data_IF_607035594750
#
_entry.id   IF_607035594750
#
_cell.length_a   1.000
_cell.length_b   1.000
_cell.length_c   1.000
_cell.angle_alpha   90.00
_cell.angle_beta   90.00
_cell.angle_gamma   90.00
#
_symmetry.space_group_name_H-M   'P 1'
#
loop_
_entity.id
_entity.type
_entity.pdbx_description
1 polymer ?
#
# COMPACT_ATOMS: atom_id res chain seq x y z
N UNK A 1 -12.09 -55.39 31.42
CA UNK A 1 -12.34 -54.45 31.27
C UNK A 1 -11.59 -54.11 29.42
N UNK A 2 -12.86 -53.82 29.27
CA UNK A 2 -12.83 -53.48 27.63
C UNK A 2 -12.04 -52.07 26.98
N UNK A 3 -10.88 -52.36 26.61
CA UNK A 3 -9.96 -51.11 26.06
C UNK A 3 -11.06 -50.73 24.56
N UNK A 4 -11.54 -49.41 24.39
CA UNK A 4 -12.10 -48.62 23.29
C UNK A 4 -10.89 -48.41 22.67
N UNK A 5 -11.17 -49.21 21.66
CA UNK A 5 -9.84 -48.47 20.23
C UNK A 5 -9.85 -46.74 20.39
N UNK A 6 -9.46 -46.22 20.46
CA UNK A 6 -9.14 -44.82 19.91
C UNK A 6 -8.86 -44.45 18.53
N UNK A 7 -10.08 -44.52 17.95
CA UNK A 7 -9.50 -44.68 16.23
C UNK A 7 -9.19 -43.52 16.13
N UNK A 8 -8.01 -43.03 15.99
CA UNK A 8 -7.32 -41.86 15.28
C UNK A 8 -7.97 -41.04 14.05
N UNK A 9 -9.04 -40.09 14.52
CA UNK A 9 -9.84 -39.59 13.82
C UNK A 9 -8.40 -38.50 12.99
N UNK A 10 -8.91 -38.86 11.23
CA UNK A 10 -8.17 -38.21 10.27
C UNK A 10 -8.54 -36.74 10.32
N UNK A 11 -7.32 -35.83 10.14
CA UNK A 11 -6.95 -34.51 10.20
C UNK A 11 -8.12 -33.43 9.17
N UNK A 12 -9.54 -33.13 9.76
CA UNK A 12 -10.19 -32.67 8.86
C UNK A 12 -9.83 -31.75 7.82
N UNK A 13 -9.68 -31.84 6.28
CA UNK A 13 -9.12 -30.88 5.58
C UNK A 13 -9.81 -29.34 5.64
N UNK A 14 -8.70 -29.26 6.30
CA UNK A 14 -9.55 -27.32 6.85
C UNK A 14 -8.99 -26.64 5.33
N UNK A 15 -10.52 -26.50 4.60
CA UNK A 15 -10.49 -25.38 3.72
C UNK A 15 -9.89 -23.87 3.52
N UNK A 16 -9.08 -23.34 3.10
CA UNK A 16 -8.85 -22.21 3.08
C UNK A 16 -10.18 -20.70 3.37
N UNK A 17 -9.92 -20.42 4.74
CA UNK A 17 -10.76 -19.26 5.17
C UNK A 17 -11.35 -18.17 4.04
N UNK A 18 -12.60 -18.31 3.29
CA UNK A 18 -12.71 -17.41 2.59
C UNK A 18 -12.44 -15.59 3.27
N UNK A 19 -12.35 -15.79 4.74
CA UNK A 19 -10.65 -14.20 5.29
C UNK A 19 -10.02 -13.74 4.60
N UNK A 20 -9.14 -15.13 4.63
CA UNK A 20 -7.81 -15.25 3.61
C UNK A 20 -7.65 -14.41 2.64
N UNK A 21 -8.95 -15.21 1.77
CA UNK A 21 -9.16 -14.79 -0.10
C UNK A 21 -9.19 -13.19 0.36
N UNK A 22 -10.25 -12.70 1.34
CA UNK A 22 -10.62 -11.08 1.07
C UNK A 22 -9.30 -10.17 1.80
N UNK A 23 -8.38 -11.01 2.25
CA UNK A 23 -7.68 -10.57 2.89
C UNK A 23 -6.48 -10.38 1.88
N UNK A 24 -5.86 -11.12 1.01
CA UNK A 24 -5.45 -10.82 0.46
C UNK A 24 -5.47 -9.88 -1.28
N UNK A 25 -6.66 -10.43 -1.71
CA UNK A 25 -7.54 -9.36 -2.57
C UNK A 25 -7.59 -7.86 -2.14
N UNK A 26 -7.71 -7.35 -0.52
CA UNK A 26 -7.68 -6.04 -0.28
C UNK A 26 -6.57 -5.96 -0.41
N UNK A 27 -5.22 -6.71 0.24
CA UNK A 27 -4.03 -6.26 -0.32
C UNK A 27 -3.38 -6.12 -1.31
N UNK A 28 -3.71 -6.57 -2.52
CA UNK A 28 -3.26 -6.84 -3.54
C UNK A 28 -4.38 -5.49 -4.08
N UNK A 29 -5.42 -5.26 -4.25
CA UNK A 29 -5.59 -3.87 -4.95
C UNK A 29 -5.26 -2.69 -3.69
N UNK A 30 -5.09 -2.76 -2.75
CA UNK A 30 -4.36 -1.83 -1.65
C UNK A 30 -3.11 -1.57 -2.52
N UNK A 31 -2.00 -2.44 -2.70
CA UNK A 31 -0.68 -2.32 -2.89
C UNK A 31 -0.60 -2.18 -4.85
N UNK A 32 -1.89 -2.36 -5.49
CA UNK A 32 -1.94 -1.94 -7.35
C UNK A 32 -2.20 -0.28 -6.92
N UNK A 33 -3.13 0.31 -5.93
CA UNK A 33 -3.33 1.71 -6.10
C UNK A 33 -2.31 2.15 -5.89
N UNK A 34 -1.38 2.37 -4.70
CA UNK A 34 0.10 2.55 -3.77
C UNK A 34 1.15 2.63 -4.92
N UNK A 35 1.13 1.35 -5.90
CA UNK A 35 2.02 1.50 -6.74
C UNK A 35 1.66 2.72 -8.45
N UNK A 36 0.49 2.07 -8.93
CA UNK A 36 0.04 3.17 -9.76
C UNK A 36 0.46 4.19 -9.47
N UNK A 37 -0.02 4.94 -8.03
CA UNK A 37 0.13 6.49 -7.32
C UNK A 37 1.58 6.76 -7.64
N UNK A 38 2.67 5.85 -6.81
CA UNK A 38 4.00 6.02 -6.73
C UNK A 38 4.73 6.59 -8.17
N UNK A 39 4.38 5.38 -9.21
CA UNK A 39 4.33 5.51 -10.60
C UNK A 39 3.84 6.56 -11.46
N UNK A 40 2.88 7.06 -10.91
CA UNK A 40 2.23 8.32 -12.00
C UNK A 40 2.88 9.96 -11.01
N UNK A 41 3.40 9.37 -10.00
CA UNK A 41 4.30 10.97 -9.08
C UNK A 41 5.30 11.21 -9.26
N UNK A 42 6.17 10.07 -9.60
CA UNK A 42 7.75 9.61 -10.10
C UNK A 42 8.04 9.80 -11.50
N UNK A 43 7.12 9.67 -12.54
CA UNK A 43 6.83 9.94 -14.22
C UNK A 43 6.41 11.15 -14.37
N UNK A 44 5.75 11.69 -13.47
CA UNK A 44 4.71 13.33 -13.93
C UNK A 44 5.65 14.68 -14.02
N UNK A 45 7.12 14.42 -13.43
CA UNK A 45 8.09 15.67 -13.60
C UNK A 45 7.67 16.74 -13.22
N UNK A 46 7.79 18.01 -14.16
CA UNK A 46 7.61 19.07 -14.31
C UNK A 46 5.94 19.70 -14.85
N UNK A 47 5.82 18.77 -15.37
CA UNK A 47 4.11 18.92 -16.27
C UNK A 47 3.20 18.95 -14.90
N UNK A 48 3.71 17.59 -14.12
CA UNK A 48 2.67 16.83 -13.12
C UNK A 48 2.37 18.41 -12.29
N UNK A 49 3.32 18.70 -11.50
CA UNK A 49 3.61 20.14 -11.03
C UNK A 49 2.81 21.04 -11.88
N UNK A 50 3.08 21.50 -12.93
CA UNK A 50 2.30 22.64 -13.70
C UNK A 50 0.92 22.02 -13.38
N UNK A 51 0.33 20.75 -14.16
CA UNK A 51 -0.77 20.65 -13.68
C UNK A 51 -1.75 20.39 -11.97
N UNK A 52 -0.97 20.48 -11.69
CA UNK A 52 -1.34 20.92 -10.05
C UNK A 52 -1.15 22.08 -9.27
N UNK A 53 -0.74 22.92 -9.83
CA UNK A 53 -0.53 23.85 -9.78
C UNK A 53 -1.84 25.08 -10.39
N UNK A 54 -2.10 24.53 -11.47
CA UNK A 54 -3.16 25.13 -12.09
C UNK A 54 -4.15 24.00 -11.51
N UNK A 55 -4.66 23.32 -10.66
CA UNK A 55 -5.56 22.72 -10.26
C UNK A 55 -5.97 23.55 -8.86
N UNK A 56 -4.58 23.81 -8.08
CA UNK A 56 -4.45 24.60 -7.18
C UNK A 56 -5.35 26.16 -7.17
N UNK A 57 -5.91 26.58 -8.55
CA UNK A 57 -6.18 28.05 -9.02
C UNK A 57 -5.23 28.82 -9.43
N UNK A 58 -3.95 28.15 -9.87
CA UNK A 58 -3.24 29.37 -10.46
C UNK A 58 -3.28 29.61 -12.54
N UNK A 59 -3.09 30.62 -12.80
CA UNK A 59 -3.34 30.81 -14.52
C UNK A 59 -2.16 29.61 -15.08
N UNK A 60 -2.24 29.50 -16.08
CA UNK A 60 -1.13 28.20 -17.02
C UNK A 60 0.29 29.17 -16.83
N UNK A 61 1.03 27.52 -16.03
CA UNK A 61 1.90 27.84 -15.08
C UNK A 61 3.18 27.90 -15.93
N UNK A 62 3.89 28.69 -16.19
CA UNK A 62 5.34 28.48 -16.71
C UNK A 62 6.44 28.22 -16.55
N UNK A 63 7.58 27.58 -17.05
CA UNK A 63 9.02 27.29 -16.32
C UNK A 63 9.45 28.14 -15.23
N UNK A 64 9.38 29.34 -15.76
CA UNK A 64 10.15 30.91 -15.06
C UNK A 64 9.30 30.71 -13.67
N UNK A 65 7.81 30.52 -13.79
CA UNK A 65 6.91 30.55 -12.49
C UNK A 65 7.16 29.29 -11.68
N UNK A 66 7.82 28.12 -11.86
CA UNK A 66 7.80 26.74 -11.36
C UNK A 66 9.46 26.90 -10.76
N UNK A 67 10.59 27.46 -11.06
CA UNK A 67 11.85 27.87 -10.52
C UNK A 67 10.96 29.35 -8.93
N UNK A 68 10.55 30.47 -9.48
CA UNK A 68 9.57 30.95 -8.62
C UNK A 68 8.94 30.62 -7.29
N UNK A 69 8.39 29.33 -7.74
CA UNK A 69 7.58 28.10 -6.51
C UNK A 69 8.43 27.48 -5.74
N UNK A 70 9.49 26.63 -6.15
CA UNK A 70 10.63 26.36 -5.71
C UNK A 70 11.53 26.83 -4.98
N UNK A 71 11.64 28.27 -5.64
CA UNK A 71 12.38 28.79 -4.58
C UNK A 71 11.30 29.28 -3.34
N UNK A 72 10.86 29.95 -3.61
CA UNK A 72 9.49 30.10 -2.26
C UNK A 72 9.43 28.67 -1.36
N UNK A 73 9.13 27.33 -2.08
CA UNK A 73 9.20 26.53 -1.20
C UNK A 73 10.52 26.42 -0.34
N UNK A 74 11.35 26.69 -0.63
CA UNK A 74 12.56 26.01 0.14
C UNK A 74 13.86 25.75 -0.98
N UNK A 75 13.49 25.72 -2.00
CA UNK A 75 14.31 24.76 -2.56
C UNK A 75 15.29 25.26 -3.66
N UNK A 76 16.89 24.67 -3.82
CA UNK A 76 17.39 25.99 -4.40
C UNK A 76 17.14 25.52 -5.70
N UNK A 77 16.96 24.55 -6.44
CA UNK A 77 16.03 25.12 -8.11
C UNK A 77 14.73 23.64 -8.27
N UNK A 78 14.30 24.40 -9.21
CA UNK A 78 13.26 23.31 -9.44
C UNK A 78 13.15 21.71 -9.56
N UNK A 79 14.84 21.55 -9.89
CA UNK A 79 15.04 20.34 -10.38
C UNK A 79 15.68 19.23 -9.03
N UNK A 80 15.98 20.19 -7.85
CA UNK A 80 15.34 19.64 -6.73
C UNK A 80 14.25 19.20 -6.03
N UNK A 81 12.97 19.79 -6.26
CA UNK A 81 11.61 19.82 -6.26
C UNK A 81 11.33 18.70 -6.64
N UNK A 82 11.65 18.24 -8.39
CA UNK A 82 10.67 17.25 -8.71
C UNK A 82 11.75 15.94 -8.33
N UNK A 83 12.93 16.48 -8.03
CA UNK A 83 13.62 15.36 -7.57
C UNK A 83 12.90 14.76 -6.33
N UNK A 84 13.01 15.69 -5.83
CA UNK A 84 12.16 15.34 -3.98
C UNK A 84 10.99 14.85 -4.07
N UNK A 85 10.20 15.01 -5.22
CA UNK A 85 8.66 14.47 -5.35
C UNK A 85 8.54 12.54 -6.35
N UNK A 86 9.57 13.00 -6.91
CA UNK A 86 9.83 11.38 -7.63
C UNK A 86 10.48 10.45 -6.65
N UNK A 87 11.05 10.95 -5.66
CA UNK A 87 11.69 10.04 -4.43
C UNK A 87 10.66 9.66 -3.84
N UNK A 88 10.13 10.26 -3.26
CA UNK A 88 8.56 10.22 -2.67
C UNK A 88 7.59 8.69 -3.67
N UNK A 89 7.54 9.16 -4.71
CA UNK A 89 6.58 8.33 -5.40
C UNK A 89 7.50 7.19 -5.44
N UNK A 90 8.66 6.87 -5.96
CA UNK A 90 9.44 5.69 -5.65
C UNK A 90 9.36 5.26 -3.83
N UNK A 91 9.09 5.85 -2.91
CA UNK A 91 9.10 5.20 -1.79
C UNK A 91 7.75 4.56 -1.80
N UNK A 92 6.43 5.38 -2.19
CA UNK A 92 5.02 5.24 -2.01
C UNK A 92 5.05 3.73 -3.01
N UNK A 93 5.46 3.62 -4.30
CA UNK A 93 5.56 2.46 -4.88
C UNK A 93 6.34 1.15 -4.49
N UNK A 94 7.68 1.41 -3.59
CA UNK A 94 8.38 0.25 -3.14
C UNK A 94 7.80 -0.14 -1.81
N UNK A 95 7.09 0.72 -1.27
CA UNK A 95 6.29 0.00 -0.11
C UNK A 95 4.64 -0.51 -0.90
N UNK A 96 3.83 -0.27 -1.93
CA UNK A 96 3.43 -0.90 -2.06
C UNK A 96 3.46 -2.62 -3.17
N UNK A 97 4.78 -1.91 -3.72
CA UNK A 97 5.22 -3.46 -4.33
C UNK A 97 5.85 -4.28 -2.97
N UNK A 98 6.78 -3.85 -1.81
CA UNK A 98 6.44 -5.10 -0.40
C UNK A 98 5.32 -5.37 0.22
N UNK A 99 4.17 -4.76 0.18
CA UNK A 99 2.98 -4.57 0.33
C UNK A 99 2.42 -6.04 -0.15
N UNK A 100 2.49 -6.11 -1.94
CA UNK A 100 2.02 -6.91 -2.66
C UNK A 100 2.97 -8.33 -2.39
N UNK A 101 4.17 -8.55 -2.15
CA UNK A 101 4.85 -9.09 -2.22
C UNK A 101 4.44 -10.09 -0.94
N UNK A 102 4.43 -9.64 0.42
CA UNK A 102 4.18 -10.43 1.29
C UNK A 102 2.90 -10.56 1.70
N UNK A 103 1.97 -9.90 0.51
CA UNK A 103 0.58 -10.35 0.89
C UNK A 103 0.11 -11.66 0.30
N UNK A 104 1.24 -11.81 -0.87
CA UNK A 104 1.12 -13.07 -1.31
C UNK A 104 1.71 -14.48 -0.82
N UNK A 105 2.46 -13.92 -0.32
CA UNK A 105 3.76 -14.93 0.64
C UNK A 105 2.70 -15.53 1.85
N UNK A 106 1.42 -14.12 2.43
CA UNK A 106 0.40 -15.23 3.47
C UNK A 106 -0.25 -15.72 3.42
N UNK A 107 -0.52 -16.41 1.66
CA UNK A 107 -1.19 -17.55 1.28
C UNK A 107 -0.60 -19.15 2.41
N UNK A 108 -0.24 -18.98 2.79
CA UNK A 108 0.20 -19.89 4.17
C UNK A 108 -0.34 -19.67 5.74
N UNK A 109 -0.74 -18.71 5.44
CA UNK A 109 -1.39 -17.87 6.67
C UNK A 109 0.08 -17.98 7.87
N UNK A 110 1.46 -17.91 7.44
CA UNK A 110 2.68 -17.79 8.41
C UNK A 110 2.94 -16.58 9.22
N UNK A 111 2.72 -16.92 10.78
CA UNK A 111 2.92 -15.29 11.25
C UNK A 111 4.13 -14.96 10.99
N UNK A 112 5.11 -14.51 10.37
CA UNK A 112 6.09 -13.56 9.73
C UNK A 112 5.51 -13.02 8.65
N UNK A 113 5.00 -13.75 7.88
CA UNK A 113 3.88 -13.35 6.23
C UNK A 113 3.01 -12.39 7.03
N UNK A 114 2.49 -12.21 8.05
CA UNK A 114 1.25 -11.56 8.91
C UNK A 114 1.71 -10.31 9.26
N UNK A 115 3.07 -9.88 10.09
CA UNK A 115 4.06 -8.94 10.46
C UNK A 115 4.40 -8.29 9.45
N UNK A 116 5.38 -8.95 8.34
CA UNK A 116 5.66 -8.17 7.18
C UNK A 116 4.48 -7.71 6.46
N UNK A 117 3.11 -8.31 6.53
CA UNK A 117 2.12 -7.54 6.00
C UNK A 117 1.33 -6.15 6.40
N UNK A 118 1.59 -6.47 7.92
CA UNK A 118 1.24 -5.07 8.39
C UNK A 118 2.15 -4.24 8.56
N UNK A 119 3.39 -4.12 9.11
CA UNK A 119 4.42 -3.50 8.42
C UNK A 119 4.56 -2.76 7.22
N UNK A 120 4.35 -3.75 6.17
CA UNK A 120 4.26 -2.96 4.26
C UNK A 120 2.96 -1.84 4.38
N UNK A 121 2.19 -2.54 4.79
CA UNK A 121 0.77 -2.00 5.30
C UNK A 121 0.75 -0.25 5.79
N UNK A 122 1.47 -0.41 6.79
CA UNK A 122 1.71 0.49 7.59
C UNK A 122 2.63 1.73 6.64
N UNK A 123 3.33 1.20 6.29
CA UNK A 123 4.59 1.86 5.21
C UNK A 123 3.79 2.84 4.16
N UNK A 124 3.00 1.56 3.16
CA UNK A 124 1.83 1.96 2.33
C UNK A 124 0.77 3.41 2.86
N UNK A 125 -0.10 2.90 3.83
CA UNK A 125 -0.63 4.14 4.69
C UNK A 125 0.17 5.54 5.33
N UNK A 126 1.34 5.42 5.50
CA UNK A 126 2.03 6.38 5.78
C UNK A 126 2.74 7.10 4.64
N UNK A 127 3.12 6.74 3.24
CA UNK A 127 3.35 7.14 2.26
C UNK A 127 1.98 8.22 1.45
N UNK A 128 1.57 7.16 1.48
CA UNK A 128 0.14 7.60 0.97
C UNK A 128 -0.75 8.83 1.78
N UNK A 129 -0.50 9.02 2.60
CA UNK A 129 -0.48 10.39 3.39
C UNK A 129 0.42 11.46 3.13
N UNK A 130 1.66 10.91 3.07
CA UNK A 130 2.37 12.03 2.76
C UNK A 130 1.83 12.46 1.22
N UNK A 131 1.65 11.79 0.42
CA UNK A 131 1.18 11.93 -0.69
C UNK A 131 -0.78 12.81 -0.61
N UNK A 132 -1.11 12.22 -0.14
CA UNK A 132 -2.68 13.35 0.17
C UNK A 132 -2.42 14.66 0.75
N UNK A 133 -1.54 14.85 1.86
CA UNK A 133 -0.96 16.23 2.48
C UNK A 133 0.02 17.37 1.40
N UNK A 134 0.46 17.01 0.07
CA UNK A 134 0.91 17.74 -0.57
C UNK A 134 0.05 17.94 -1.99
N UNK A 135 0.26 18.85 -2.47
CA UNK A 135 -0.90 19.34 -3.88
C UNK A 135 -0.79 18.22 -4.71
N UNK A 136 -2.08 17.21 -4.83
CA UNK A 136 -2.57 16.27 -5.50
C UNK A 136 -3.82 16.17 -6.27
N UNK A 137 -3.80 15.67 -7.70
CA UNK A 137 -5.03 15.35 -8.74
C UNK A 137 -5.80 14.86 -8.25
N UNK A 138 -7.69 14.95 -8.26
CA UNK A 138 -7.97 14.04 -7.82
C UNK A 138 -8.06 12.53 -8.00
N UNK A 139 -7.47 12.27 -8.75
CA UNK A 139 -7.50 10.67 -9.65
C UNK A 139 -5.77 10.41 -8.75
N UNK A 140 -4.75 11.01 -8.29
CA UNK A 140 -3.92 10.59 -7.15
C UNK A 140 -4.25 10.85 -5.91
N UNK A 141 -5.12 11.50 -5.33
CA UNK A 141 -5.66 11.71 -4.26
C UNK A 141 -7.17 10.51 -3.77
N UNK A 142 -7.46 10.29 -4.69
CA UNK A 142 -8.46 8.75 -4.97
C UNK A 142 -7.98 7.52 -4.26
N UNK A 143 -6.21 7.57 -5.52
CA UNK A 143 -5.64 6.24 -5.03
C UNK A 143 -4.85 6.03 -3.92
N UNK A 144 -4.37 7.60 -3.25
CA UNK A 144 -3.80 7.76 -1.93
C UNK A 144 -4.76 7.07 -1.38
N UNK A 145 -6.23 7.48 -0.94
CA UNK A 145 -7.31 6.83 0.10
C UNK A 145 -7.76 5.26 0.00
N UNK A 146 -7.46 5.22 -1.30
CA UNK A 146 -7.94 3.60 -1.75
C UNK A 146 -6.58 2.79 -0.81
N UNK A 147 -5.59 3.63 -0.75
CA UNK A 147 -4.41 2.71 -0.44
C UNK A 147 -4.30 2.65 0.91
N UNK A 148 -4.88 3.98 1.78
CA UNK A 148 -4.92 4.65 3.31
C UNK A 148 -6.14 3.51 3.94
N UNK A 149 -7.39 3.31 3.39
CA UNK A 149 -8.11 2.67 3.68
C UNK A 149 -8.20 1.31 3.35
N UNK A 150 -7.52 0.60 2.22
CA UNK A 150 -6.85 -0.49 2.22
C UNK A 150 -5.94 -1.13 3.00
N UNK A 151 -4.86 -0.53 3.32
CA UNK A 151 -3.99 -0.35 4.31
C UNK A 151 -4.68 -0.92 6.07
N UNK A 152 -5.63 0.03 6.03
CA UNK A 152 -6.40 -0.34 7.26
C UNK A 152 -6.84 -1.87 7.28
N UNK A 153 -7.58 -2.03 6.23
CA UNK A 153 -8.68 -3.43 6.37
C UNK A 153 -7.54 -4.39 5.75
N UNK A 154 -6.39 -4.34 5.21
CA UNK A 154 -5.32 -5.47 5.12
C UNK A 154 -4.76 -6.00 6.50
N UNK A 155 -4.45 -4.58 7.36
CA UNK A 155 -4.24 -5.05 8.43
C UNK A 155 -5.18 -5.55 9.51
N UNK A 156 -6.33 -5.55 9.06
CA UNK A 156 -7.49 -5.69 10.65
C UNK A 156 -8.11 -7.13 10.05
N UNK A 157 -7.80 -7.26 8.52
CA UNK A 157 -8.19 -8.88 8.09
C UNK A 157 -6.48 -9.86 8.28
N UNK A 158 -5.75 -9.29 8.34
CA UNK A 158 -4.46 -10.45 8.67
C UNK A 158 -4.56 -10.68 9.92
N UNK A 159 -5.19 -9.61 10.76
CA UNK A 159 -5.08 -10.11 12.15
C UNK A 159 -6.77 -11.08 12.82
N UNK A 160 -7.30 -11.43 11.84
CA UNK A 160 -8.71 -12.25 12.24
C UNK A 160 -8.43 -13.44 12.84
N UNK A 161 -9.22 -13.43 13.76
CA UNK A 161 -8.79 -15.17 14.35
C UNK A 161 -9.41 -16.66 13.64
N UNK A 162 -9.90 -16.06 12.61
CA UNK A 162 -9.99 -17.54 11.53
C UNK A 162 -8.60 -17.65 10.76
N UNK A 163 -7.74 -17.19 10.66
CA UNK A 163 -6.59 -16.61 9.96
C UNK A 163 -5.60 -17.76 10.86
N UNK A 164 -5.48 -17.35 12.30
CA UNK A 164 -5.10 -17.99 13.63
C UNK A 164 -5.30 -19.47 13.27
N UNK A 165 -6.25 -19.76 13.27
CA UNK A 165 -6.62 -21.04 13.16
C UNK A 165 -6.43 -21.97 12.33
N UNK A 166 -6.47 -21.38 11.00
CA UNK A 166 -6.24 -21.99 9.66
C UNK A 166 -4.64 -22.38 9.52
N UNK A 167 -3.41 -21.24 10.29
CA UNK A 167 -2.39 -21.26 10.76
C UNK A 167 -2.16 -22.34 11.05
N UNK A 168 -2.44 -22.43 11.89
CA UNK A 168 -2.83 -23.38 12.78
C UNK A 168 -2.66 -25.18 12.37
N UNK A 169 -3.93 -25.36 11.89
CA UNK A 169 -4.01 -26.75 10.80
C UNK A 169 -3.14 -26.95 9.53
N UNK A 170 -2.74 -25.77 8.80
CA UNK A 170 -1.86 -26.02 8.19
C UNK A 170 -0.29 -26.77 8.38
N UNK A 171 0.12 -26.19 10.38
CA UNK A 171 0.94 -26.66 10.88
C UNK A 171 1.39 -27.55 10.71
N UNK A 172 0.17 -28.47 11.06
CA UNK A 172 0.17 -29.95 11.52
C UNK A 172 -0.05 -30.92 10.50
#
# INVERSE_FOLDING_TARGET
>A
MSAIPATPTAPAVTGRPGVLVAAIGITVVTALAAIVNGILIATGGKELVKDLLVQAGLPEVSDSDLELFSNLAGYTSTDDFVSTFTTRGYLAAGAGAALLVFGLLMLKAGKAARILVTISAAFTMIFSLVILGDETTTAMAGLAMLAILGGILAIVFTWLPAIGRYAKATKA
#
